data_IF_058166422368
#
_entry.id   IF_058166422368
#
_cell.length_a   1.000
_cell.length_b   1.000
_cell.length_c   1.000
_cell.angle_alpha   90.00
_cell.angle_beta   90.00
_cell.angle_gamma   90.00
#
_symmetry.space_group_name_H-M   'P 1'
#
loop_
_entity.id
_entity.type
_entity.pdbx_description
1 polymer ?
#
# COMPACT_ATOMS: atom_id res chain seq x y z
N UNK A 1 37.67 16.52 8.49
CA UNK A 1 36.84 15.60 7.68
C UNK A 1 36.37 16.14 6.17
N UNK A 2 35.59 14.93 5.47
CA UNK A 2 35.13 15.55 4.41
C UNK A 2 34.60 16.75 4.02
N UNK A 3 33.78 17.04 5.03
CA UNK A 3 32.73 17.60 5.59
C UNK A 3 33.44 19.33 5.19
N UNK A 4 34.44 19.03 6.31
CA UNK A 4 34.99 20.47 6.36
C UNK A 4 35.89 20.78 4.81
N UNK A 5 36.45 19.92 4.36
CA UNK A 5 37.60 20.01 3.05
C UNK A 5 36.53 20.92 1.94
N UNK A 6 35.64 19.99 1.93
CA UNK A 6 34.40 20.40 0.94
C UNK A 6 33.85 21.90 0.99
N UNK A 7 33.55 22.51 2.13
CA UNK A 7 33.80 23.87 2.56
C UNK A 7 34.82 24.74 2.09
N UNK A 8 35.88 24.12 2.66
CA UNK A 8 37.29 24.85 2.34
C UNK A 8 37.87 25.22 0.76
N UNK A 9 37.11 24.04 0.03
CA UNK A 9 36.99 24.17 -1.49
C UNK A 9 36.11 25.06 -1.93
N UNK A 10 35.37 25.20 -1.02
CA UNK A 10 34.24 26.38 -1.86
C UNK A 10 33.22 25.19 -2.43
N UNK A 11 33.10 24.34 -2.31
CA UNK A 11 32.05 23.03 -2.39
C UNK A 11 30.58 22.73 -2.03
N UNK A 12 29.67 22.28 -1.98
CA UNK A 12 28.58 22.21 -1.49
C UNK A 12 28.40 20.96 -0.21
N UNK A 13 29.12 20.66 0.75
CA UNK A 13 29.20 19.09 1.41
C UNK A 13 28.35 17.54 0.77
N UNK A 14 26.63 18.21 0.43
CA UNK A 14 25.84 17.36 0.03
C UNK A 14 25.79 17.05 -1.12
N UNK A 15 26.02 17.94 -2.71
CA UNK A 15 26.06 17.67 -3.69
C UNK A 15 27.50 17.66 -4.44
N UNK A 16 28.28 18.17 -3.65
CA UNK A 16 29.79 18.33 -4.90
C UNK A 16 30.76 18.02 -4.17
N UNK A 17 31.13 16.85 -2.69
CA UNK A 17 31.60 15.91 -2.33
C UNK A 17 32.36 15.28 -2.80
N UNK A 18 32.03 14.73 -4.48
CA UNK A 18 32.54 14.08 -5.60
C UNK A 18 33.84 14.81 -6.38
N UNK A 19 33.92 16.06 -6.50
CA UNK A 19 34.93 17.07 -7.00
C UNK A 19 36.05 17.40 -5.68
N UNK A 20 35.93 16.97 -4.78
CA UNK A 20 37.22 17.04 -3.86
C UNK A 20 38.57 16.00 -4.26
N UNK A 21 39.40 16.70 -4.28
CA UNK A 21 40.70 15.87 -4.89
C UNK A 21 40.90 14.45 -4.01
N UNK A 22 41.57 13.46 -4.29
CA UNK A 22 41.44 11.87 -4.41
C UNK A 22 42.26 11.95 -3.06
N UNK A 23 43.10 12.50 -2.69
CA UNK A 23 44.09 12.60 -1.43
C UNK A 23 42.65 12.57 -0.24
N UNK A 24 42.00 13.82 -0.65
CA UNK A 24 40.77 13.45 0.83
C UNK A 24 39.68 12.16 0.86
N UNK A 25 39.35 12.15 -0.38
CA UNK A 25 38.52 11.50 -0.73
C UNK A 25 38.57 9.79 -1.18
N UNK A 26 40.11 9.61 -1.13
CA UNK A 26 40.58 8.03 -0.95
C UNK A 26 40.39 7.53 0.33
N UNK A 27 41.46 8.11 1.64
CA UNK A 27 40.81 7.82 2.99
C UNK A 27 39.98 7.31 3.57
N UNK A 28 39.16 8.03 2.95
CA UNK A 28 37.62 7.83 3.71
C UNK A 28 36.90 7.03 3.26
N UNK A 29 37.25 6.59 1.29
CA UNK A 29 36.54 5.09 0.61
C UNK A 29 36.88 4.03 1.21
N UNK A 30 38.67 4.48 1.71
CA UNK A 30 39.63 3.13 2.15
C UNK A 30 38.42 2.70 3.18
N UNK A 31 38.41 3.90 3.83
CA UNK A 31 37.58 3.30 5.46
C UNK A 31 36.46 2.84 5.35
N UNK A 32 35.84 3.61 4.93
CA UNK A 32 34.41 2.91 4.46
C UNK A 32 34.09 1.37 4.06
N UNK A 33 35.20 0.61 2.92
CA UNK A 33 35.35 -0.39 2.64
C UNK A 33 35.83 -1.24 3.97
N UNK A 34 36.80 -1.12 4.91
CA UNK A 34 37.16 -1.55 5.98
C UNK A 34 36.19 -1.79 6.75
N UNK A 35 35.41 -0.95 7.12
CA UNK A 35 33.81 -0.51 8.23
C UNK A 35 33.15 -1.35 7.69
N UNK A 36 32.97 -1.45 6.32
CA UNK A 36 32.18 -2.95 5.42
C UNK A 36 32.53 -3.97 5.81
N UNK A 37 33.28 -4.43 5.73
CA UNK A 37 33.80 -5.90 5.92
C UNK A 37 33.62 -5.92 7.59
N UNK A 38 34.07 -5.01 8.28
CA UNK A 38 33.85 -5.52 9.84
C UNK A 38 32.70 -5.91 10.19
N UNK A 39 31.68 -4.51 9.90
CA UNK A 39 30.42 -4.93 10.27
C UNK A 39 29.62 -6.34 9.50
N UNK A 40 30.11 -6.90 8.34
CA UNK A 40 30.07 -8.03 7.49
C UNK A 40 30.38 -9.31 8.82
N UNK A 41 31.63 -9.45 9.09
CA UNK A 41 32.31 -10.06 10.16
C UNK A 41 31.64 -10.10 11.49
N UNK A 42 30.93 -9.08 12.09
CA UNK A 42 30.18 -9.03 13.26
C UNK A 42 28.50 -9.77 13.17
N UNK A 43 28.02 -9.09 11.67
CA UNK A 43 26.86 -9.25 11.48
C UNK A 43 26.51 -11.15 11.28
N UNK A 44 27.87 -11.47 10.90
CA UNK A 44 27.66 -13.15 10.23
C UNK A 44 27.51 -13.58 11.19
N UNK A 45 27.88 -13.21 12.51
CA UNK A 45 28.17 -14.00 13.87
C UNK A 45 26.54 -13.75 14.12
N UNK A 46 26.12 -12.98 14.29
CA UNK A 46 25.05 -12.22 14.87
C UNK A 46 23.36 -13.14 13.90
N UNK A 47 23.91 -12.88 12.65
CA UNK A 47 22.94 -13.36 11.90
C UNK A 47 22.77 -14.93 12.47
N UNK A 48 23.47 -15.96 12.46
CA UNK A 48 23.52 -16.92 12.70
C UNK A 48 23.07 -16.92 14.22
N UNK A 49 23.36 -16.44 15.33
CA UNK A 49 23.10 -15.99 16.87
C UNK A 49 21.83 -15.98 17.12
N UNK A 50 21.23 -15.33 16.27
CA UNK A 50 19.46 -14.77 16.21
C UNK A 50 18.88 -16.36 15.35
N UNK A 51 19.75 -17.14 14.79
CA UNK A 51 18.43 -17.97 13.96
C UNK A 51 18.54 -17.04 12.52
N UNK A 52 18.25 -16.38 11.89
CA UNK A 52 18.34 -15.38 11.07
C UNK A 52 18.36 -15.69 9.51
N UNK A 53 19.56 -17.10 9.06
CA UNK A 53 20.21 -17.62 8.54
C UNK A 53 19.44 -17.59 6.93
N UNK A 54 18.09 -18.40 7.37
CA UNK A 54 17.56 -18.69 6.62
C UNK A 54 16.68 -17.48 5.45
N UNK A 55 17.04 -16.90 6.56
CA UNK A 55 15.69 -15.36 6.49
C UNK A 55 16.96 -14.74 5.28
N UNK A 56 18.13 -14.46 5.76
CA UNK A 56 19.30 -13.90 4.87
C UNK A 56 19.72 -14.33 3.66
N UNK A 57 19.65 -15.58 3.95
CA UNK A 57 19.93 -16.18 2.32
C UNK A 57 18.89 -16.11 1.67
N UNK A 58 17.21 -16.10 1.91
CA UNK A 58 16.37 -15.76 0.87
C UNK A 58 16.57 -14.42 0.32
N UNK A 59 16.72 -13.63 1.22
CA UNK A 59 16.99 -12.24 1.11
C UNK A 59 17.82 -11.66 -0.33
N UNK A 60 19.27 -12.27 0.05
CA UNK A 60 20.39 -12.56 -0.50
C UNK A 60 20.07 -13.03 -2.05
N UNK A 61 19.19 -14.09 -1.99
CA UNK A 61 19.15 -14.80 -3.43
C UNK A 61 18.09 -14.34 -3.87
N UNK A 62 17.23 -13.41 -3.40
CA UNK A 62 16.06 -12.38 -4.04
C UNK A 62 16.91 -10.94 -4.76
N UNK A 63 18.08 -10.88 -4.18
CA UNK A 63 18.55 -9.16 -4.25
C UNK A 63 18.83 -9.16 -6.00
N UNK A 64 19.41 -10.24 -6.81
CA UNK A 64 19.82 -10.34 -8.22
C UNK A 64 18.56 -10.09 -9.38
N UNK A 65 17.20 -10.74 -8.93
CA UNK A 65 16.19 -10.67 -9.10
C UNK A 65 15.68 -9.41 -9.08
N UNK A 66 15.70 -9.04 -8.08
CA UNK A 66 14.81 -7.45 -7.94
C UNK A 66 15.84 -6.46 -8.69
N UNK A 67 17.00 -6.65 -8.86
CA UNK A 67 18.21 -6.00 -9.64
C UNK A 67 18.54 -6.14 -11.35
N UNK A 68 18.04 -7.32 -11.37
CA UNK A 68 17.35 -7.09 -13.18
C UNK A 68 15.65 -6.87 -13.12
N UNK A 69 14.62 -6.46 -12.29
CA UNK A 69 13.54 -6.43 -12.77
C UNK A 69 13.72 -5.00 -12.65
N UNK A 70 14.41 -4.27 -11.53
CA UNK A 70 14.93 -2.74 -11.81
C UNK A 70 16.09 -2.28 -13.45
N UNK A 71 16.69 -3.22 -13.42
CA UNK A 71 17.23 -3.03 -15.07
C UNK A 71 16.51 -3.18 -15.79
N UNK A 72 15.76 -3.93 -16.13
CA UNK A 72 14.86 -4.30 -17.66
C UNK A 72 13.63 -3.41 -17.42
N UNK A 73 13.31 -2.96 -16.43
CA UNK A 73 12.46 -2.01 -16.31
C UNK A 73 11.15 -2.10 -17.14
N UNK A 74 10.12 -1.36 -17.27
CA UNK A 74 8.68 -1.48 -17.97
C UNK A 74 8.22 -0.75 -18.89
N UNK A 75 8.09 -1.18 -19.92
CA UNK A 75 7.88 -0.28 -21.54
C UNK A 75 6.46 0.55 -21.29
N UNK A 76 6.79 1.34 -21.60
CA UNK A 76 5.97 2.49 -22.03
C UNK A 76 5.58 3.12 -23.32
N UNK A 77 4.05 2.91 -23.85
CA UNK A 77 3.65 3.94 -24.57
C UNK A 77 3.27 5.50 -24.98
N UNK A 78 4.51 5.83 -25.08
CA UNK A 78 4.34 7.26 -24.62
C UNK A 78 3.47 8.03 -25.81
N UNK A 79 3.20 7.19 -26.82
CA UNK A 79 2.39 8.06 -27.71
C UNK A 79 0.57 7.97 -27.26
N UNK A 80 0.99 7.37 -27.03
CA UNK A 80 -0.68 6.81 -25.92
C UNK A 80 -0.93 7.55 -24.96
N UNK A 81 -0.12 7.37 -23.91
CA UNK A 81 -0.04 8.21 -23.11
C UNK A 81 -0.47 9.81 -22.60
N UNK A 82 0.73 10.60 -24.07
CA UNK A 82 0.18 11.67 -24.07
C UNK A 82 -0.88 12.41 -24.56
N UNK A 83 -1.67 11.08 -25.66
CA UNK A 83 -3.10 11.25 -26.09
C UNK A 83 -4.06 11.22 -25.20
N UNK A 84 -4.38 10.33 -24.19
CA UNK A 84 -4.55 10.44 -23.15
C UNK A 84 -4.79 11.38 -22.27
N UNK A 85 -3.34 11.83 -21.92
CA UNK A 85 -3.05 12.74 -21.08
C UNK A 85 -4.06 14.12 -21.21
N UNK A 86 -4.09 14.47 -22.87
CA UNK A 86 -4.59 15.64 -23.77
C UNK A 86 -6.10 15.42 -23.47
N UNK A 87 -6.64 14.11 -23.78
CA UNK A 87 -8.14 13.29 -23.50
C UNK A 87 -8.49 13.82 -22.54
N UNK A 88 -7.78 13.78 -21.34
CA UNK A 88 -8.55 13.65 -20.06
C UNK A 88 -8.44 15.40 -19.51
N UNK A 89 -7.32 16.12 -19.73
CA UNK A 89 -7.08 17.47 -19.56
C UNK A 89 -8.45 18.57 -20.01
N UNK A 90 -8.78 17.54 -21.90
CA UNK A 90 -9.64 18.29 -22.37
C UNK A 90 -11.11 17.68 -21.19
N UNK A 91 -11.56 16.91 -21.03
CA UNK A 91 -12.29 16.48 -20.34
C UNK A 91 -12.39 17.35 -18.81
N UNK A 92 -11.57 17.35 -18.16
CA UNK A 92 -11.40 18.14 -16.74
C UNK A 92 -12.36 19.31 -17.45
N UNK A 93 -11.61 20.02 -18.06
CA UNK A 93 -11.86 21.70 -18.53
C UNK A 93 -13.05 21.73 -19.11
N UNK A 94 -13.71 20.51 -19.93
CA UNK A 94 -15.57 20.79 -20.07
C UNK A 94 -16.47 20.64 -18.93
N UNK A 95 -15.62 19.44 -18.17
CA UNK A 95 -16.97 19.35 -16.43
C UNK A 95 -16.61 20.90 -15.75
N UNK A 96 -15.49 21.20 -15.37
CA UNK A 96 -15.07 22.71 -14.75
C UNK A 96 -16.32 23.98 -15.56
N UNK A 97 -15.99 23.70 -16.98
CA UNK A 97 -16.99 25.42 -17.62
C UNK A 97 -18.20 24.92 -17.73
N UNK A 98 -18.92 23.73 -17.41
CA UNK A 98 -20.32 23.22 -17.25
C UNK A 98 -20.90 23.52 -16.03
N UNK A 99 -20.06 23.07 -15.13
CA UNK A 99 -20.02 23.63 -13.28
C UNK A 99 -19.86 25.44 -13.41
N UNK A 100 -19.37 25.84 -14.12
CA UNK A 100 -19.63 27.30 -13.99
C UNK A 100 -20.15 28.01 -14.75
N UNK A 101 -20.74 27.71 -15.99
CA UNK A 101 -22.04 28.02 -16.72
C UNK A 101 -23.11 27.85 -15.65
N UNK A 102 -23.35 26.71 -15.12
CA UNK A 102 -24.60 26.74 -13.95
C UNK A 102 -24.62 27.40 -12.54
N UNK A 103 -23.63 27.27 -12.03
CA UNK A 103 -23.31 27.89 -10.68
C UNK A 103 -22.47 29.40 -10.60
N UNK A 104 -22.00 30.16 -11.72
CA UNK A 104 -21.61 30.72 -11.95
C UNK A 104 -20.00 31.36 -11.49
N UNK A 105 -19.64 30.01 -10.68
CA UNK A 105 -18.41 29.94 -9.36
C UNK A 105 -17.28 29.26 -10.64
N UNK A 106 -16.43 29.51 -10.46
CA UNK A 106 -14.85 29.28 -10.62
C UNK A 106 -14.17 28.66 -9.77
N UNK A 107 -14.70 27.04 -10.00
CA UNK A 107 -14.30 25.60 -8.90
C UNK A 107 -12.58 25.66 -9.17
N UNK A 108 -12.09 26.05 -7.85
CA UNK A 108 -10.96 24.91 -7.52
C UNK A 108 -10.99 23.88 -7.26
N UNK A 109 -10.78 22.92 -7.61
CA UNK A 109 -11.66 21.41 -7.36
C UNK A 109 -10.44 20.94 -6.00
N UNK A 110 -9.83 21.20 -5.87
CA UNK A 110 -8.93 20.91 -4.09
C UNK A 110 -9.07 21.66 -3.25
N UNK A 111 -9.25 23.51 -3.47
CA UNK A 111 -10.17 24.22 -2.37
C UNK A 111 -11.10 23.76 -1.87
N UNK A 112 -11.77 23.47 -0.56
CA UNK A 112 -12.53 22.91 -0.22
C UNK A 112 -13.37 24.58 0.00
N UNK A 113 -13.11 25.42 0.26
CA UNK A 113 -13.59 27.02 0.41
C UNK A 113 -14.32 26.99 -1.12
N UNK A 114 -13.48 26.79 -2.04
CA UNK A 114 -14.05 26.89 -3.95
C UNK A 114 -15.50 26.49 -3.79
N UNK A 115 -15.68 24.74 -3.21
CA UNK A 115 -16.61 23.93 -3.61
C UNK A 115 -17.31 24.40 -2.72
N UNK A 116 -16.84 24.63 -1.43
CA UNK A 116 -17.75 25.74 -0.18
C UNK A 116 -19.31 26.44 -1.26
N UNK A 117 -18.52 27.22 -1.42
CA UNK A 117 -18.91 28.02 -2.62
C UNK A 117 -19.99 28.10 -3.61
N UNK A 118 -19.91 26.73 -4.49
CA UNK A 118 -20.66 25.72 -5.28
C UNK A 118 -21.85 25.29 -4.10
N UNK A 119 -21.63 24.99 -3.59
CA UNK A 119 -23.21 24.39 -2.55
C UNK A 119 -23.76 25.74 -2.18
N UNK A 120 -23.47 26.66 -1.92
CA UNK A 120 -23.81 27.59 -0.77
C UNK A 120 -24.66 28.41 -1.97
N UNK A 121 -24.05 28.57 -3.45
CA UNK A 121 -24.91 29.31 -4.67
C UNK A 121 -25.90 28.22 -4.88
N UNK A 122 -26.00 26.77 -4.57
CA UNK A 122 -26.83 25.66 -5.25
C UNK A 122 -28.18 25.47 -3.63
N UNK A 123 -27.49 26.24 -2.47
CA UNK A 123 -28.22 26.04 -1.67
C UNK A 123 -28.61 24.57 -0.95
N UNK A 124 -27.29 23.86 -1.32
CA UNK A 124 -27.03 22.49 -0.72
C UNK A 124 -26.31 22.15 0.75
N UNK A 125 -26.55 22.06 1.24
CA UNK A 125 -25.95 21.74 2.83
C UNK A 125 -24.73 20.11 2.88
N UNK A 126 -23.35 21.09 3.39
CA UNK A 126 -22.40 20.13 3.37
C UNK A 126 -22.27 19.96 4.74
N UNK A 127 -21.23 18.76 5.21
CA UNK A 127 -20.56 18.36 6.54
C UNK A 127 -19.45 19.39 6.41
N UNK A 128 -19.00 19.69 8.00
CA UNK A 128 -17.65 20.23 8.13
C UNK A 128 -16.43 19.59 9.02
N UNK A 129 -15.63 19.92 8.85
CA UNK A 129 -15.08 19.21 10.07
C UNK A 129 -15.26 19.84 11.76
N UNK A 130 -14.62 18.77 12.40
CA UNK A 130 -14.59 19.18 14.48
C UNK A 130 -14.15 20.86 14.04
N UNK A 131 -13.40 21.22 13.38
CA UNK A 131 -12.88 22.40 13.67
C UNK A 131 -13.43 24.08 12.44
N UNK A 132 -14.44 23.24 11.99
CA UNK A 132 -16.04 24.15 11.26
C UNK A 132 -15.57 24.25 9.57
N UNK A 133 -14.63 23.38 9.62
CA UNK A 133 -14.04 23.85 7.82
C UNK A 133 -14.64 23.02 6.92
N UNK A 134 -15.19 23.53 6.03
CA UNK A 134 -16.05 22.62 4.62
C UNK A 134 -15.17 21.23 4.74
N UNK A 135 -15.75 20.11 4.51
CA UNK A 135 -15.53 18.84 4.14
C UNK A 135 -16.07 18.30 3.07
N UNK A 136 -15.30 18.25 2.03
CA UNK A 136 -15.42 17.14 1.40
C UNK A 136 -15.10 16.19 0.51
N UNK A 137 -15.34 14.99 1.37
CA UNK A 137 -15.00 13.23 1.10
C UNK A 137 -15.23 13.44 -0.47
N UNK A 138 -14.40 12.22 -0.91
CA UNK A 138 -14.71 11.08 -2.10
C UNK A 138 -16.65 11.02 -2.19
N UNK A 139 -16.73 9.99 -1.38
CA UNK A 139 -17.97 9.25 -0.79
C UNK A 139 -18.79 10.47 -0.91
N UNK A 140 -18.56 11.33 -0.10
CA UNK A 140 -19.80 12.78 -0.42
C UNK A 140 -20.06 12.87 -1.40
N UNK A 141 -19.15 13.48 -2.29
CA UNK A 141 -19.39 14.34 -3.49
C UNK A 141 -19.87 12.86 -4.42
N UNK A 142 -19.31 12.15 -4.47
CA UNK A 142 -20.33 11.22 -5.54
C UNK A 142 -21.19 10.03 -5.18
N UNK A 143 -21.51 10.15 -4.24
CA UNK A 143 -22.97 10.25 -3.41
C UNK A 143 -23.89 10.91 -3.52
N UNK A 144 -23.84 12.36 -3.46
CA UNK A 144 -24.45 13.19 -3.84
C UNK A 144 -25.90 13.29 -4.70
N UNK A 145 -27.10 13.45 -4.39
CA UNK A 145 -27.98 13.03 -5.31
C UNK A 145 -27.80 14.35 -6.21
N UNK A 146 -27.64 15.23 -6.04
CA UNK A 146 -27.68 16.36 -7.14
C UNK A 146 -26.35 16.87 -8.07
N UNK A 147 -26.23 16.72 -9.44
CA UNK A 147 -25.50 16.49 -10.49
C UNK A 147 -23.72 16.86 -9.91
N UNK A 148 -24.22 18.27 -9.94
CA UNK A 148 -22.91 19.15 -9.78
C UNK A 148 -21.97 18.45 -8.50
N UNK A 149 -22.19 18.12 -7.63
CA UNK A 149 -21.12 17.48 -6.81
C UNK A 149 -20.42 16.13 -7.48
N UNK A 150 -21.00 15.23 -8.03
CA UNK A 150 -20.89 14.37 -8.59
C UNK A 150 -19.56 14.54 -9.77
N UNK A 151 -20.40 15.92 -10.33
CA UNK A 151 -18.91 16.25 -11.18
C UNK A 151 -17.72 16.65 -10.86
N UNK A 152 -18.09 17.36 -9.51
CA UNK A 152 -17.10 17.76 -8.60
C UNK A 152 -15.92 16.43 -8.72
N UNK A 153 -16.63 15.36 -7.74
CA UNK A 153 -15.78 14.37 -7.99
C UNK A 153 -15.10 13.62 -8.99
N UNK A 154 -16.26 13.43 -10.37
CA UNK A 154 -15.21 13.35 -11.57
C UNK A 154 -14.05 13.83 -11.74
N UNK A 155 -14.05 15.27 -11.62
CA UNK A 155 -12.86 16.23 -12.40
C UNK A 155 -11.67 15.97 -10.78
N UNK A 156 -11.94 15.73 -9.94
CA UNK A 156 -10.67 15.22 -8.77
C UNK A 156 -10.44 14.31 -9.18
N UNK A 157 -11.13 12.95 -9.83
CA UNK A 157 -10.34 11.61 -10.34
C UNK A 157 -9.81 11.87 -11.62
N UNK A 158 -10.17 12.99 -12.57
CA UNK A 158 -9.76 12.62 -14.17
C UNK A 158 -8.18 13.50 -13.62
N UNK A 159 -8.52 14.44 -12.79
CA UNK A 159 -6.96 15.24 -12.75
C UNK A 159 -6.41 14.41 -11.75
N UNK A 160 -6.27 13.48 -10.89
CA UNK A 160 -5.28 12.37 -10.34
C UNK A 160 -4.89 11.70 -11.22
N UNK A 161 -5.73 11.29 -12.29
CA UNK A 161 -4.88 10.65 -13.36
C UNK A 161 -3.89 10.95 -14.44
N UNK A 162 -4.66 12.30 -14.99
CA UNK A 162 -3.38 12.86 -16.12
C UNK A 162 -2.29 13.79 -14.91
N UNK A 163 -2.70 14.47 -13.83
CA UNK A 163 -1.59 14.90 -12.50
C UNK A 163 -0.49 14.45 -12.10
N UNK A 164 -1.26 13.24 -11.72
CA UNK A 164 -0.48 12.67 -10.77
C UNK A 164 0.39 11.44 -11.55
N UNK A 165 -0.48 10.61 -12.05
CA UNK A 165 -0.29 8.96 -12.82
C UNK A 165 0.60 9.36 -13.56
N UNK A 166 -0.28 10.02 -15.19
CA UNK A 166 0.56 10.30 -16.25
C UNK A 166 1.74 11.18 -16.56
N UNK A 167 1.59 12.33 -15.64
CA UNK A 167 2.62 12.89 -15.85
C UNK A 167 4.12 12.32 -14.72
N UNK A 168 3.88 11.83 -14.07
CA UNK A 168 4.71 10.58 -13.07
C UNK A 168 4.95 9.54 -14.07
N UNK A 169 4.53 8.84 -14.85
CA UNK A 169 4.79 8.43 -15.94
C UNK A 169 6.11 8.89 -16.93
N UNK A 170 5.30 10.02 -17.66
CA UNK A 170 6.02 11.19 -18.54
C UNK A 170 7.17 11.24 -17.59
N UNK A 171 7.52 12.13 -17.01
CA UNK A 171 8.76 12.32 -15.90
C UNK A 171 10.32 11.24 -15.71
N UNK A 172 9.25 10.10 -15.77
CA UNK A 172 9.85 9.32 -15.25
C UNK A 172 10.75 7.79 -16.12
N UNK A 173 10.18 7.94 -17.54
CA UNK A 173 10.81 7.33 -18.59
C UNK A 173 11.86 7.76 -18.99
N UNK A 174 12.82 7.03 -19.29
CA UNK A 174 14.08 6.75 -19.55
C UNK A 174 14.19 6.87 -21.38
N UNK A 175 15.65 7.18 -21.74
CA UNK A 175 15.77 7.32 -22.87
C UNK A 175 15.37 5.85 -23.39
N UNK A 176 15.13 4.86 -23.10
CA UNK A 176 15.01 3.65 -23.66
C UNK A 176 13.09 3.12 -23.76
N UNK A 177 12.86 4.19 -23.45
CA UNK A 177 11.36 4.01 -23.37
C UNK A 177 10.66 3.12 -21.68
N UNK A 178 11.91 3.19 -21.34
CA UNK A 178 11.11 1.92 -19.87
C UNK A 178 11.22 3.04 -18.53
N UNK A 179 10.54 2.79 -17.65
CA UNK A 179 10.37 3.39 -16.56
C UNK A 179 11.31 2.10 -15.54
N UNK A 180 12.05 2.56 -14.93
CA UNK A 180 13.27 1.64 -13.96
C UNK A 180 12.95 2.48 -12.71
N UNK A 181 12.10 1.65 -11.45
CA UNK A 181 11.53 2.04 -10.56
C UNK A 181 13.02 1.42 -9.57
N UNK A 182 12.51 2.19 -8.72
CA UNK A 182 13.50 1.50 -7.62
C UNK A 182 12.72 0.39 -6.65
N UNK A 183 13.31 -0.58 -6.60
CA UNK A 183 12.68 -1.78 -6.07
C UNK A 183 13.36 -2.19 -4.79
N UNK A 184 12.63 -1.35 -2.88
CA UNK A 184 13.39 -1.42 -1.89
C UNK A 184 12.76 -2.94 -0.98
N UNK A 185 13.84 -3.96 -0.97
CA UNK A 185 13.80 -4.94 0.17
C UNK A 185 13.29 -4.76 1.71
N UNK A 186 14.44 -4.06 2.03
CA UNK A 186 14.64 -3.27 3.43
C UNK A 186 14.59 -2.41 3.93
N UNK A 187 13.38 -1.71 4.30
CA UNK A 187 13.60 -0.22 5.19
C UNK A 187 14.94 0.20 5.40
N UNK A 188 15.33 1.31 4.67
CA UNK A 188 16.21 2.21 4.47
C UNK A 188 15.52 3.93 4.05
N UNK A 189 16.80 4.70 4.33
CA UNK A 189 16.43 6.17 3.93
C UNK A 189 15.94 6.49 2.94
N UNK A 190 15.70 5.72 1.87
CA UNK A 190 15.56 5.98 0.46
C UNK A 190 14.03 5.12 0.47
N UNK A 191 12.93 4.27 2.07
CA UNK A 191 12.23 3.75 1.50
C UNK A 191 12.11 2.71 2.20
N UNK A 192 11.34 1.19 1.66
CA UNK A 192 10.77 0.04 2.13
C UNK A 192 10.01 0.15 2.98
N UNK A 193 9.91 -1.03 4.00
CA UNK A 193 8.84 -1.39 4.71
C UNK A 193 9.36 -2.12 5.98
N UNK A 194 8.53 -2.14 7.20
CA UNK A 194 9.05 -2.94 8.21
C UNK A 194 8.92 -4.15 8.18
N UNK A 195 7.70 -4.51 7.32
CA UNK A 195 6.81 -6.21 7.66
C UNK A 195 7.65 -7.04 6.69
N UNK A 196 8.50 -5.92 5.95
CA UNK A 196 9.28 -7.56 4.51
C UNK A 196 8.18 -7.40 3.19
N UNK A 197 7.54 -6.43 3.15
CA UNK A 197 6.97 -6.14 2.38
C UNK A 197 7.62 -5.28 1.07
N UNK A 198 8.14 -5.86 -0.02
CA UNK A 198 9.04 -5.52 -1.13
C UNK A 198 7.92 -3.27 -1.28
N UNK A 199 8.39 -2.12 -1.21
CA UNK A 199 8.02 -1.01 -1.75
C UNK A 199 8.68 -0.53 -3.02
N UNK A 200 8.46 0.46 -3.90
CA UNK A 200 8.40 1.17 -5.24
C UNK A 200 8.63 2.28 -4.70
N UNK A 201 9.58 3.13 -5.09
CA UNK A 201 9.51 4.43 -5.58
C UNK A 201 10.64 4.98 -6.68
N UNK A 202 10.28 6.36 -7.00
CA UNK A 202 11.00 6.84 -8.37
C UNK A 202 10.49 6.26 -9.61
N UNK A 203 9.55 5.74 -9.81
CA UNK A 203 8.36 6.27 -9.39
C UNK A 203 7.69 5.00 -8.49
N UNK A 204 6.67 5.09 -7.85
CA UNK A 204 5.86 4.10 -7.00
C UNK A 204 4.87 3.52 -7.65
N UNK A 205 5.42 2.30 -8.68
CA UNK A 205 4.94 1.26 -9.67
C UNK A 205 3.43 0.70 -8.82
N UNK A 206 3.93 0.29 -7.56
CA UNK A 206 2.67 0.13 -7.36
C UNK A 206 1.29 0.97 -6.63
N UNK A 207 1.07 1.92 -6.96
CA UNK A 207 0.15 2.35 -6.74
C UNK A 207 -0.98 2.71 -7.77
N UNK A 208 -0.49 2.29 -9.53
CA UNK A 208 -1.00 2.61 -10.35
C UNK A 208 -2.54 1.63 -10.16
N UNK A 209 -3.74 2.39 -10.66
CA UNK A 209 -4.75 2.04 -10.85
C UNK A 209 -5.25 0.71 -10.76
N UNK A 210 -5.39 -0.53 -10.45
CA UNK A 210 -6.28 -1.64 -10.84
C UNK A 210 -7.96 -1.51 -11.11
N UNK A 211 -8.30 -1.16 -10.12
CA UNK A 211 -10.05 -1.66 -9.72
C UNK A 211 -10.80 -0.21 -10.10
N UNK A 212 -10.38 0.62 -10.55
CA UNK A 212 -11.30 1.76 -11.12
C UNK A 212 -11.77 1.21 -12.48
N UNK A 213 -13.30 1.19 -12.68
CA UNK A 213 -13.56 0.85 -13.96
C UNK A 213 -13.04 1.32 -14.81
N UNK A 214 -13.05 3.04 -15.01
CA UNK A 214 -12.77 3.26 -16.28
C UNK A 214 -11.06 3.63 -16.35
N UNK A 215 -10.61 3.97 -15.14
CA UNK A 215 -9.10 4.55 -15.31
C UNK A 215 -8.45 3.36 -15.01
N UNK A 216 -8.95 1.99 -14.52
CA UNK A 216 -7.95 0.69 -14.30
C UNK A 216 -7.29 0.23 -15.43
N UNK A 217 -8.23 0.14 -15.91
CA UNK A 217 -7.51 -0.47 -17.65
C UNK A 217 -6.82 0.58 -18.20
N UNK A 218 -7.27 2.29 -18.63
CA UNK A 218 -6.50 3.24 -19.24
C UNK A 218 -5.54 2.77 -19.02
N UNK A 219 -4.76 3.41 -17.44
CA UNK A 219 -3.55 3.41 -17.40
C UNK A 219 -2.63 2.25 -17.51
N UNK A 220 -3.74 0.92 -17.44
CA UNK A 220 -2.29 0.04 -17.50
C UNK A 220 -2.51 -0.21 -18.80
N UNK A 221 -3.41 -0.14 -19.96
CA UNK A 221 -2.86 -0.51 -21.15
C UNK A 221 -1.79 0.69 -21.75
N UNK A 222 -1.28 1.30 -20.52
CA UNK A 222 0.05 2.27 -21.43
C UNK A 222 1.07 1.62 -21.15
N UNK A 223 1.18 0.32 -20.31
CA UNK A 223 2.68 -0.16 -20.25
C UNK A 223 2.32 -1.43 -21.01
N UNK A 224 3.33 -2.17 -21.67
CA UNK A 224 3.44 -2.41 -23.02
C UNK A 224 4.68 -3.99 -22.69
N UNK A 225 4.01 -5.18 -23.35
CA UNK A 225 5.24 -6.18 -22.84
C UNK A 225 6.53 -6.00 -23.64
N UNK A 226 7.32 -7.22 -23.41
CA UNK A 226 8.23 -6.90 -25.19
C UNK A 226 7.25 -7.63 -26.04
N UNK A 227 8.25 -7.47 -27.14
CA UNK A 227 7.30 -7.91 -28.95
C UNK A 227 7.47 -9.18 -28.86
N UNK A 228 6.17 -9.40 -28.98
CA UNK A 228 5.93 -11.26 -29.07
C UNK A 228 5.43 -11.80 -27.94
N UNK A 229 5.46 -10.78 -27.12
CA UNK A 229 5.23 -11.26 -24.82
C UNK A 229 3.92 -11.21 -25.15
N UNK A 230 3.43 -11.55 -24.11
CA UNK A 230 2.29 -11.22 -23.03
C UNK A 230 2.28 -10.85 -22.06
N UNK A 231 1.74 -10.11 -20.91
CA UNK A 231 1.81 -9.61 -19.95
C UNK A 231 0.91 -11.25 -19.22
N UNK A 232 1.58 -12.05 -17.99
CA UNK A 232 0.73 -12.56 -17.22
C UNK A 232 0.56 -11.95 -16.19
N UNK A 233 -0.62 -12.20 -15.31
CA UNK A 233 -1.17 -11.73 -13.84
C UNK A 233 -1.31 -13.00 -12.81
N UNK A 234 -0.20 -13.50 -11.95
CA UNK A 234 -0.14 -14.03 -11.20
C UNK A 234 -0.56 -13.78 -9.87
N UNK A 235 -1.71 -13.86 -8.98
CA UNK A 235 -1.39 -13.66 -7.64
C UNK A 235 -2.19 -14.88 -6.83
N UNK A 236 -1.64 -14.73 -5.51
CA UNK A 236 -2.22 -15.95 -4.41
C UNK A 236 -3.37 -15.93 -4.53
N UNK A 237 -4.25 -16.67 -4.47
CA UNK A 237 -5.87 -17.07 -3.89
C UNK A 237 -5.76 -16.50 -2.63
N UNK A 238 -6.47 -15.91 -1.67
CA UNK A 238 -6.44 -15.32 -0.39
C UNK A 238 -5.18 -15.45 0.49
N UNK A 239 -4.23 -15.22 0.26
CA UNK A 239 -2.90 -15.41 0.95
C UNK A 239 -2.91 -15.62 2.68
N UNK A 240 -3.53 -14.13 2.51
CA UNK A 240 -3.78 -13.67 4.09
C UNK A 240 -4.85 -14.53 5.30
N UNK A 241 -6.02 -14.52 4.30
CA UNK A 241 -6.43 -15.66 5.51
C UNK A 241 -6.00 -17.09 5.21
N UNK A 242 -5.74 -17.72 4.22
CA UNK A 242 -5.36 -18.94 4.40
C UNK A 242 -3.76 -18.61 5.21
N UNK A 243 -2.58 -18.12 5.62
CA UNK A 243 -2.00 -17.58 6.60
C UNK A 243 -2.41 -17.46 7.92
N UNK A 244 -3.46 -16.73 7.88
CA UNK A 244 -4.33 -17.03 9.24
C UNK A 244 -4.65 -18.03 9.84
N UNK A 245 -5.57 -18.74 9.12
CA UNK A 245 -6.42 -20.15 9.27
C UNK A 245 -5.22 -21.07 9.76
N UNK A 246 -3.59 -21.22 8.90
CA UNK A 246 -2.68 -21.97 9.38
C UNK A 246 -2.43 -21.65 10.61
N UNK A 247 -1.90 -20.57 10.85
CA UNK A 247 -1.15 -19.92 12.39
C UNK A 247 -2.13 -20.52 13.04
N UNK A 248 -3.96 -20.16 13.35
CA UNK A 248 -4.93 -20.43 14.33
C UNK A 248 -4.56 -21.86 14.49
N UNK A 249 -4.34 -22.73 13.66
CA UNK A 249 -4.46 -24.34 13.79
C UNK A 249 -3.69 -24.81 14.17
N UNK A 250 -2.11 -24.14 13.92
CA UNK A 250 -0.85 -24.86 14.41
C UNK A 250 -0.49 -24.30 15.71
N UNK A 251 -1.67 -22.95 16.32
CA UNK A 251 -1.62 -22.98 17.30
C UNK A 251 -1.98 -23.75 18.51
N UNK A 252 -3.49 -24.33 17.95
CA UNK A 252 -4.44 -25.21 18.89
C UNK A 252 -3.55 -26.01 18.81
N UNK A 253 -2.67 -27.27 17.92
CA UNK A 253 -1.79 -28.18 17.60
C UNK A 253 -0.58 -28.28 18.47
N UNK A 254 -0.05 -27.07 18.97
CA UNK A 254 0.69 -26.63 19.44
C UNK A 254 0.69 -26.50 20.99
N UNK A 255 -0.74 -26.68 21.69
CA UNK A 255 -1.87 -26.61 22.73
C UNK A 255 -2.31 -27.55 22.89
N UNK A 256 -2.29 -28.49 22.26
CA UNK A 256 -2.67 -29.58 22.31
C UNK A 256 -4.41 -29.55 22.73
N UNK A 257 -5.27 -28.60 22.51
CA UNK A 257 -6.32 -27.62 23.16
C UNK A 257 -6.83 -27.09 21.92
N UNK A 258 -8.02 -27.34 21.62
CA UNK A 258 -8.64 -26.52 20.36
C UNK A 258 -9.34 -24.79 21.27
N UNK A 259 -8.35 -24.29 21.22
CA UNK A 259 -8.25 -22.60 22.04
C UNK A 259 -8.86 -22.01 21.71
N UNK A 260 -8.61 -21.50 20.03
CA UNK A 260 -8.94 -20.56 19.14
C UNK A 260 -10.53 -21.44 18.09
N UNK A 261 -11.41 -21.44 18.45
CA UNK A 261 -12.36 -22.02 18.41
C UNK A 261 -13.03 -21.59 16.96
N UNK A 262 -13.51 -22.68 16.48
CA UNK A 262 -13.94 -22.56 15.12
C UNK A 262 -12.95 -22.00 13.54
N UNK A 263 -11.90 -23.12 14.06
CA UNK A 263 -10.40 -22.56 12.51
C UNK A 263 -11.30 -24.27 12.26
N UNK A 264 -11.53 -25.41 12.60
CA UNK A 264 -11.58 -26.42 12.10
C UNK A 264 -12.31 -26.57 11.10
N UNK A 265 -13.44 -25.65 10.84
CA UNK A 265 -14.44 -25.98 9.75
C UNK A 265 -13.77 -24.83 8.30
N UNK A 266 -12.60 -24.11 8.81
CA UNK A 266 -12.14 -23.52 7.16
C UNK A 266 -11.10 -24.40 6.84
N UNK A 267 -10.02 -24.88 7.56
CA UNK A 267 -9.50 -26.13 7.63
C UNK A 267 -9.63 -26.94 6.64
N UNK A 268 -10.84 -27.52 7.39
CA UNK A 268 -11.51 -28.91 6.70
C UNK A 268 -12.02 -28.18 4.94
N UNK A 269 -12.58 -26.95 4.77
CA UNK A 269 -12.47 -26.52 3.51
C UNK A 269 -11.31 -26.48 3.04
N UNK A 270 -10.50 -25.75 3.43
CA UNK A 270 -9.09 -25.58 2.60
C UNK A 270 -8.50 -26.84 2.00
N UNK A 271 -8.84 -27.55 2.89
CA UNK A 271 -7.77 -28.96 2.52
C UNK A 271 -9.04 -29.85 1.33
N UNK A 272 -10.40 -29.89 1.42
CA UNK A 272 -11.87 -30.78 1.16
C UNK A 272 -11.69 -29.63 -0.66
N UNK A 273 -11.59 -28.56 -0.42
CA UNK A 273 -11.99 -27.95 -2.04
C UNK A 273 -10.70 -26.80 -1.81
N UNK A 274 -10.01 -26.95 -2.35
CA UNK A 274 -8.87 -25.58 -2.09
C UNK A 274 -8.98 -24.51 -3.04
N UNK A 275 -9.61 -25.13 -4.50
CA UNK A 275 -10.13 -24.00 -5.16
C UNK A 275 -11.12 -22.99 -5.48
N UNK A 276 -11.98 -23.62 -4.28
CA UNK A 276 -13.64 -22.79 -4.51
C UNK A 276 -13.67 -22.57 -2.82
N UNK A 277 -13.20 -23.17 -1.85
CA UNK A 277 -13.41 -22.06 -0.35
C UNK A 277 -12.86 -20.69 -0.74
N UNK A 278 -13.83 -19.95 -0.59
CA UNK A 278 -13.36 -18.39 -0.26
C UNK A 278 -14.10 -18.07 0.84
N UNK A 279 -13.08 -17.31 1.92
CA UNK A 279 -12.78 -17.15 3.15
C UNK A 279 -13.95 -16.15 3.33
N UNK A 280 -14.47 -14.98 2.52
CA UNK A 280 -15.23 -14.21 2.63
C UNK A 280 -16.84 -14.51 2.58
N UNK A 281 -17.02 -15.73 1.29
CA UNK A 281 -18.12 -16.32 1.63
C UNK A 281 -18.45 -16.92 2.79
N UNK A 282 -17.72 -18.02 3.09
CA UNK A 282 -18.08 -18.93 4.61
C UNK A 282 -18.39 -17.47 5.45
N UNK A 283 -17.71 -16.81 5.57
CA UNK A 283 -17.52 -15.67 7.14
C UNK A 283 -19.17 -15.07 6.64
N UNK A 284 -19.40 -14.80 5.42
CA UNK A 284 -21.14 -13.86 5.20
C UNK A 284 -22.01 -14.53 5.26
N UNK A 285 -21.72 -15.95 4.59
CA UNK A 285 -22.61 -17.24 5.55
C UNK A 285 -22.88 -16.83 6.52
N UNK A 286 -21.58 -17.20 7.36
CA UNK A 286 -21.79 -17.23 9.15
C UNK A 286 -22.34 -16.66 9.70
N UNK A 287 -22.45 -15.51 9.22
CA UNK A 287 -22.58 -13.67 9.72
C UNK A 287 -23.78 -13.10 9.38
N UNK A 288 -24.34 -13.80 8.11
CA UNK A 288 -25.52 -13.04 7.50
C UNK A 288 -25.64 -11.93 7.49
N UNK A 289 -24.46 -11.95 6.30
CA UNK A 289 -24.14 -10.64 5.64
C UNK A 289 -23.49 -10.25 4.50
N UNK A 290 -24.38 -9.40 3.38
CA UNK A 290 -23.33 -9.69 1.84
C UNK A 290 -22.09 -9.55 1.93
N UNK A 291 -21.56 -10.48 0.96
CA UNK A 291 -19.98 -10.88 1.00
C UNK A 291 -18.90 -9.97 0.64
N UNK A 292 -19.47 -8.65 -0.05
CA UNK A 292 -18.96 -7.34 -0.11
C UNK A 292 -18.40 -6.65 1.58
N UNK A 293 -19.59 -6.74 2.30
CA UNK A 293 -19.47 -6.37 3.92
C UNK A 293 -18.43 -7.12 4.62
N UNK A 294 -18.40 -8.82 4.08
CA UNK A 294 -17.52 -9.33 4.65
C UNK A 294 -16.37 -9.44 4.50
N UNK A 295 -16.46 -9.36 3.11
CA UNK A 295 -14.53 -8.82 2.78
C UNK A 295 -14.17 -7.99 3.01
N UNK A 296 -14.73 -6.60 3.39
CA UNK A 296 -14.54 -5.40 4.23
C UNK A 296 -14.39 -5.28 5.65
N UNK A 297 -15.25 -6.44 6.46
CA UNK A 297 -14.80 -6.61 7.90
C UNK A 297 -14.01 -7.53 8.52
N UNK A 298 -13.40 -8.63 7.51
CA UNK A 298 -12.52 -9.76 7.21
C UNK A 298 -11.15 -8.77 7.41
N UNK A 299 -10.89 -8.18 6.14
CA UNK A 299 -9.45 -7.30 6.19
C UNK A 299 -9.44 -6.17 7.54
N UNK A 300 -10.37 -5.65 7.34
CA UNK A 300 -10.06 -5.14 9.11
C UNK A 300 -10.02 -5.73 9.88
N UNK A 301 -10.86 -7.04 10.15
CA UNK A 301 -10.59 -7.55 11.51
C UNK A 301 -9.17 -8.25 11.79
N UNK A 302 -8.76 -8.31 10.43
CA UNK A 302 -7.28 -9.03 10.69
C UNK A 302 -6.02 -7.93 10.56
N UNK A 303 -6.28 -6.94 10.16
CA UNK A 303 -5.62 -5.90 10.65
C UNK A 303 -5.66 -4.59 11.71
N UNK A 304 -7.14 -5.41 12.51
CA UNK A 304 -7.08 -4.73 14.15
C UNK A 304 -7.39 -2.99 13.82
N UNK A 305 -8.33 -3.56 12.81
CA UNK A 305 -9.37 -2.09 12.51
C UNK A 305 -9.95 -1.65 13.68
N UNK A 306 -10.23 -0.79 14.38
CA UNK A 306 -11.05 -0.05 15.57
C UNK A 306 -12.58 0.29 14.69
N UNK A 307 -13.56 0.18 15.47
CA UNK A 307 -14.98 0.27 15.05
C UNK A 307 -14.94 1.48 14.98
N UNK A 308 -14.41 2.57 15.18
CA UNK A 308 -14.47 4.07 14.36
C UNK A 308 -14.33 4.04 12.80
N UNK A 309 -13.17 3.59 12.74
CA UNK A 309 -12.70 3.26 11.07
C UNK A 309 -13.51 2.49 10.57
N UNK A 310 -14.00 1.47 10.87
CA UNK A 310 -14.95 0.55 10.43
C UNK A 310 -16.32 1.26 9.97
N UNK A 311 -16.76 1.77 10.83
CA UNK A 311 -17.89 2.82 10.19
C UNK A 311 -17.89 3.72 9.47
N UNK A 312 -16.66 4.20 9.81
CA UNK A 312 -16.06 5.22 8.20
C UNK A 312 -16.23 4.52 6.70
N UNK A 313 -15.25 3.18 7.02
CA UNK A 313 -15.33 2.46 5.66
C UNK A 313 -16.40 1.78 4.75
N UNK A 314 -17.82 1.61 6.19
CA UNK A 314 -19.12 1.09 5.64
C UNK A 314 -20.00 1.89 5.66
N UNK A 315 -20.06 2.87 5.85
CA UNK A 315 -20.61 3.92 5.85
C UNK A 315 -22.24 4.01 6.42
N UNK A 316 -21.64 3.27 7.59
CA UNK A 316 -22.39 2.71 8.77
C UNK A 316 -22.43 3.78 10.35
N UNK A 317 -23.17 3.95 10.94
CA UNK A 317 -23.51 4.29 12.30
C UNK A 317 -22.04 3.51 13.43
N UNK A 318 -21.37 4.12 14.52
CA UNK A 318 -20.89 3.48 15.34
C UNK A 318 -21.38 2.38 16.26
N UNK A 319 -21.98 2.13 16.35
CA UNK A 319 -23.48 1.60 17.16
C UNK A 319 -23.33 -0.04 16.05
N UNK A 320 -24.19 0.30 15.00
CA UNK A 320 -24.51 -1.11 13.82
C UNK A 320 -22.60 -1.30 13.64
N UNK A 321 -21.68 -0.32 13.39
CA UNK A 321 -20.48 -1.01 13.27
C UNK A 321 -20.24 -1.70 14.69
N UNK A 322 -20.12 -1.48 15.71
CA UNK A 322 -20.25 -2.24 17.29
C UNK A 322 -20.93 -3.73 16.54
N UNK A 323 -22.08 -3.46 16.74
CA UNK A 323 -22.77 -4.90 16.26
C UNK A 323 -22.10 -5.68 15.64
N UNK A 324 -22.09 -5.32 14.56
CA UNK A 324 -21.45 -6.39 13.27
C UNK A 324 -19.82 -6.68 13.63
N UNK A 325 -19.33 -5.93 14.46
CA UNK A 325 -17.92 -6.55 15.30
C UNK A 325 -17.95 -7.55 16.12
N UNK A 326 -19.13 -7.45 16.96
CA UNK A 326 -19.06 -8.17 17.64
C UNK A 326 -19.86 -9.65 16.94
N UNK A 327 -20.91 -9.75 16.45
CA UNK A 327 -21.44 -10.63 15.57
C UNK A 327 -20.26 -11.48 14.84
N UNK A 328 -19.60 -10.52 14.36
CA UNK A 328 -17.82 -11.57 13.36
C UNK A 328 -17.56 -11.99 14.32
N UNK A 329 -17.16 -11.50 15.58
CA UNK A 329 -16.01 -12.46 16.60
C UNK A 329 -17.15 -13.49 17.33
N UNK A 330 -18.47 -13.57 17.27
CA UNK A 330 -18.72 -14.47 17.64
C UNK A 330 -18.97 -15.82 16.66
N UNK A 331 -18.69 -15.26 15.38
CA UNK A 331 -19.00 -16.30 14.31
C UNK A 331 -17.44 -16.90 14.09
N UNK A 332 -16.50 -16.15 13.81
CA UNK A 332 -15.21 -16.21 13.43
C UNK A 332 -14.43 -15.94 14.73
N UNK A 333 -14.35 -16.93 15.85
CA UNK A 333 -13.66 -16.08 17.29
C UNK A 333 -12.20 -16.02 17.34
N UNK A 334 -11.74 -17.25 16.47
CA UNK A 334 -10.36 -17.39 16.19
C UNK A 334 -9.49 -16.22 15.64
N UNK A 335 -9.99 -15.40 14.81
CA UNK A 335 -9.22 -14.11 14.41
C UNK A 335 -8.84 -13.43 15.85
N UNK A 336 -9.66 -13.06 16.27
CA UNK A 336 -9.79 -12.23 17.64
C UNK A 336 -9.04 -13.51 18.90
N UNK A 337 -8.94 -14.25 18.74
CA UNK A 337 -7.69 -15.04 19.71
C UNK A 337 -6.71 -15.13 19.53
N UNK A 338 -6.86 -15.61 17.82
CA UNK A 338 -5.18 -15.17 17.59
C UNK A 338 -4.62 -14.07 17.82
N UNK A 339 -4.97 -12.91 17.67
CA UNK A 339 -4.35 -11.53 17.70
C UNK A 339 -4.31 -11.08 19.42
N UNK A 340 -5.24 -11.83 20.15
CA UNK A 340 -4.62 -12.08 21.94
C UNK A 340 -3.97 -12.64 22.39
N UNK A 341 -3.50 -14.06 21.71
CA UNK A 341 -2.67 -14.88 21.89
C UNK A 341 -0.90 -14.08 21.51
N UNK A 342 -1.39 -13.51 20.23
CA UNK A 342 -0.17 -12.40 19.91
C UNK A 342 0.44 -11.58 20.85
N UNK A 343 -0.48 -10.50 21.17
CA UNK A 343 -0.07 -9.57 22.38
C UNK A 343 -0.21 -10.02 23.50
N UNK A 344 -0.55 -11.07 23.88
CA UNK A 344 -0.32 -12.01 25.36
C UNK A 344 1.17 -12.13 25.81
N UNK A 345 1.60 -12.78 24.18
CA UNK A 345 3.00 -13.21 24.13
C UNK A 345 4.02 -11.99 24.15
N UNK A 346 3.33 -11.39 23.39
CA UNK A 346 4.44 -9.96 23.31
C UNK A 346 4.36 -9.26 24.62
N UNK A 347 4.30 -9.05 25.11
CA UNK A 347 3.56 -8.08 26.40
C UNK A 347 4.13 -9.34 27.66
N UNK A 348 4.24 -10.42 27.26
CA UNK A 348 4.98 -11.57 28.39
C UNK A 348 6.45 -10.60 28.95
N UNK A 349 6.23 -11.00 30.07
CA UNK A 349 7.57 -10.74 31.05
C UNK A 349 8.72 -11.57 30.50
N UNK A 350 8.44 -12.46 29.92
CA UNK A 350 9.38 -13.44 29.29
C UNK A 350 9.34 -13.59 27.32
N UNK A 351 8.88 -12.39 27.28
CA UNK A 351 8.96 -11.68 25.87
C UNK A 351 10.34 -11.62 25.18
N UNK A 352 11.06 -12.17 24.36
CA UNK A 352 12.37 -11.73 23.70
C UNK A 352 12.04 -10.05 23.15
N UNK A 353 10.42 -9.55 22.63
CA UNK A 353 10.39 -8.50 22.12
C UNK A 353 10.56 -8.49 20.51
N UNK A 354 10.26 -9.42 20.07
CA UNK A 354 9.92 -9.99 19.08
C UNK A 354 9.39 -11.40 18.19
N UNK A 355 8.68 -10.92 17.17
CA UNK A 355 7.30 -12.18 16.58
C UNK A 355 8.54 -12.83 15.57
N UNK A 356 8.41 -14.21 15.27
CA UNK A 356 8.54 -14.35 14.29
C UNK A 356 7.51 -14.57 12.69
N UNK A 357 7.78 -14.37 11.96
CA UNK A 357 7.36 -15.09 10.69
C UNK A 357 7.25 -16.79 10.14
N UNK A 358 6.23 -16.97 9.37
CA UNK A 358 6.41 -18.28 9.01
C UNK A 358 8.33 -18.65 8.12
N UNK A 359 8.53 -17.81 7.85
CA UNK A 359 10.16 -18.11 7.31
C UNK A 359 11.20 -17.32 8.39
N UNK A 360 10.83 -17.47 9.40
CA UNK A 360 11.49 -16.75 10.42
C UNK A 360 12.08 -15.52 10.69
N UNK A 361 11.58 -14.63 10.07
CA UNK A 361 11.74 -13.36 10.14
C UNK A 361 11.40 -12.10 11.77
N UNK A 362 12.28 -11.86 12.13
CA UNK A 362 11.91 -11.29 13.29
C UNK A 362 11.37 -9.70 12.93
N UNK A 363 10.09 -9.89 13.60
CA UNK A 363 9.33 -8.31 12.97
C UNK A 363 9.51 -7.98 14.97
N UNK A 364 9.79 -6.96 15.26
CA UNK A 364 10.02 -5.95 16.46
C UNK A 364 9.55 -5.03 16.85
N UNK A 365 8.56 -4.93 18.03
CA UNK A 365 7.83 -4.14 18.31
C UNK A 365 8.09 -3.12 19.59
#
# INVERSE_FOLDING_TARGET
>A
GLVQAAVEFGLDPKAEMWKLPSCYVGPYAEGDAELTLELWNYFKTEISNQGLTTVFDLETALLPCLVDMTWNGIRVDLNKTEKTRQSLIQEEKQILKKIKDETKVHVEMWASASIARVFDTLALEYPRTEKGSPSFTRVFLSEHKHPIPQQIAKVREINKIHGTFLNTIQKHVAKDGRIHSHINQVRGDNGGTVSGRISMNNPNMQQIPARHPQFGKMVRSLFLPEEDQQWASIDFSQQEPRILVHYSQAYNDSQKIGILRGVDEFVTNYRDNPKDTDFHTLVAEMADIPRKTAKVINLAMMYGMGVFKLSQQLDISKDEAKELTTQYHSRVPFVKGLQEVVMQRLNSRTSEGFLRSLLGRKLRF
#
